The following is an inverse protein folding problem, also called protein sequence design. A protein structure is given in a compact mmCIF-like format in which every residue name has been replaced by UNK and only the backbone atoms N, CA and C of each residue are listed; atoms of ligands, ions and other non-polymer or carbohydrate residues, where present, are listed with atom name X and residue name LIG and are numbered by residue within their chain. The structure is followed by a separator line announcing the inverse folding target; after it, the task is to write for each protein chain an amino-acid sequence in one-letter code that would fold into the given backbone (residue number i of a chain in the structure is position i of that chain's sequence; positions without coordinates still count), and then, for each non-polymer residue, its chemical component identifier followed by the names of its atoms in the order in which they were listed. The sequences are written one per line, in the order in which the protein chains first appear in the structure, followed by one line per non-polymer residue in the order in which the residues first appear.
data_IF_481972249860
#
_entry.id   IF_481972249860
#
_cell.length_a   1.000
_cell.length_b   1.000
_cell.length_c   1.000
_cell.angle_alpha   90.00
_cell.angle_beta   90.00
_cell.angle_gamma   90.00
#
_symmetry.space_group_name_H-M   'P 1'
#
loop_
_entity.id
_entity.type
_entity.pdbx_description
1 polymer ?
#
# COMPACT_ATOMS: atom_id res chain seq x y z
N UNK A 1 -23.87 39.83 23.75
CA UNK A 1 -24.35 38.78 24.38
C UNK A 1 -23.72 37.36 23.91
N UNK A 2 -24.07 36.10 24.12
CA UNK A 2 -24.35 35.07 24.42
C UNK A 2 -24.11 34.44 23.07
N UNK A 3 -24.95 35.26 22.19
CA UNK A 3 -24.43 34.83 20.42
C UNK A 3 -22.83 34.96 20.18
N UNK A 4 -22.33 36.24 20.62
CA UNK A 4 -21.19 36.54 19.48
C UNK A 4 -20.10 35.41 19.94
N UNK A 5 -20.30 35.33 21.66
CA UNK A 5 -18.94 33.82 21.99
C UNK A 5 -19.36 32.49 21.49
N UNK A 6 -20.57 32.30 21.35
CA UNK A 6 -21.06 31.13 20.02
C UNK A 6 -20.43 31.05 19.27
N UNK A 7 -20.73 32.25 18.51
CA UNK A 7 -19.88 32.69 16.97
C UNK A 7 -18.46 32.17 17.49
N UNK A 8 -17.68 33.07 17.80
CA UNK A 8 -16.55 32.88 18.13
C UNK A 8 -15.72 31.40 18.43
N UNK A 9 -16.45 30.70 19.15
CA UNK A 9 -15.73 29.59 19.82
C UNK A 9 -16.02 28.42 18.16
N UNK A 10 -16.98 28.74 17.14
CA UNK A 10 -16.97 28.11 16.15
C UNK A 10 -16.06 27.90 15.63
N UNK A 11 -15.81 29.16 15.58
CA UNK A 11 -15.02 29.29 13.84
C UNK A 11 -13.29 29.25 14.56
N UNK A 12 -13.46 29.18 15.75
CA UNK A 12 -11.85 28.41 16.44
C UNK A 12 -11.77 27.28 16.13
N UNK A 13 -12.57 26.78 16.51
CA UNK A 13 -12.55 24.77 16.56
C UNK A 13 -12.65 24.60 15.09
N UNK A 14 -13.25 25.48 13.73
CA UNK A 14 -13.38 25.57 12.25
C UNK A 14 -11.99 25.35 12.10
N UNK A 15 -10.77 26.53 12.38
CA UNK A 15 -9.70 26.95 11.89
C UNK A 15 -8.61 26.00 12.30
N UNK A 16 -8.72 24.89 13.52
CA UNK A 16 -7.69 24.30 14.13
C UNK A 16 -8.25 22.71 13.37
N UNK A 17 -9.42 22.04 13.46
CA UNK A 17 -9.17 21.24 12.37
C UNK A 17 -8.70 21.19 11.06
N UNK A 18 -8.73 22.26 10.64
CA UNK A 18 -8.50 22.34 8.98
C UNK A 18 -6.60 22.40 9.23
N UNK A 19 -6.19 22.76 10.57
CA UNK A 19 -4.66 22.61 10.62
C UNK A 19 -4.33 21.35 11.29
N UNK A 20 -5.23 20.70 11.36
CA UNK A 20 -4.89 18.87 11.92
C UNK A 20 -5.11 18.92 10.52
N UNK A 21 -6.14 18.72 9.82
CA UNK A 21 -6.54 17.71 8.36
C UNK A 21 -4.72 17.83 7.34
N UNK A 22 -4.38 19.13 7.38
CA UNK A 22 -3.06 19.53 6.52
C UNK A 22 -2.15 18.77 7.30
N UNK A 23 -1.88 18.09 8.28
CA UNK A 23 -1.10 18.03 9.18
C UNK A 23 -0.70 15.94 8.78
N UNK A 24 -2.25 15.78 9.18
CA UNK A 24 -2.44 14.58 9.17
C UNK A 24 -2.08 13.47 7.81
N UNK A 25 -1.05 12.64 8.05
CA UNK A 25 -1.52 11.48 6.59
C UNK A 25 -1.91 10.65 6.89
N UNK A 26 -2.46 10.46 5.90
CA UNK A 26 -3.97 9.57 5.21
C UNK A 26 -3.05 8.10 5.87
N UNK A 27 -4.22 7.17 6.57
CA UNK A 27 -4.19 5.96 6.88
C UNK A 27 -4.99 5.51 6.27
N UNK A 28 -4.48 3.98 5.95
CA UNK A 28 -5.02 2.68 5.08
C UNK A 28 -4.79 1.80 5.72
N UNK A 29 -6.07 0.49 5.76
CA UNK A 29 -5.99 -0.53 6.47
C UNK A 29 -5.54 -1.02 5.72
N UNK A 30 -4.05 -2.08 6.22
CA UNK A 30 -3.76 -3.58 5.46
C UNK A 30 -4.37 -4.65 5.06
N UNK A 31 -5.57 -4.47 5.52
CA UNK A 31 -6.16 -5.76 5.00
C UNK A 31 -7.26 -5.15 3.91
N UNK A 32 -6.96 -4.04 3.81
CA UNK A 32 -7.63 -3.19 2.05
C UNK A 32 -6.36 -3.99 0.93
N UNK A 33 -5.30 -4.18 1.19
CA UNK A 33 -4.39 -4.73 0.25
C UNK A 33 -4.57 -5.79 0.16
N UNK A 34 -4.94 -7.03 1.06
CA UNK A 34 -5.33 -8.55 0.28
C UNK A 34 -5.77 -8.63 -1.06
N UNK A 35 -5.22 -9.34 -1.71
CA UNK A 35 -5.54 -9.90 -3.15
C UNK A 35 -4.90 -9.53 -4.39
N UNK A 36 -5.83 -10.06 -5.23
CA UNK A 36 -4.56 -9.20 -6.22
C UNK A 36 -4.71 -8.98 -7.15
N UNK A 37 -3.94 -8.18 -8.13
CA UNK A 37 -4.30 -6.40 -8.34
C UNK A 37 -3.00 -6.72 -9.97
N UNK A 38 -3.70 -6.08 -10.57
CA UNK A 38 -2.97 -5.95 -12.11
C UNK A 38 -2.58 -4.75 -12.01
N UNK A 39 -1.27 -4.44 -12.48
CA UNK A 39 -1.02 -2.86 -13.03
C UNK A 39 -1.82 -2.77 -14.23
N UNK A 40 -1.98 -1.11 -14.06
CA UNK A 40 -3.47 -0.54 -15.63
C UNK A 40 -2.80 -0.72 -16.21
N UNK A 41 -1.38 -0.50 -16.77
CA UNK A 41 -0.28 0.08 -17.85
C UNK A 41 0.25 -0.81 -18.20
N UNK A 42 0.41 -2.61 -17.94
CA UNK A 42 1.21 -3.23 -18.20
C UNK A 42 0.73 -4.65 -17.78
N UNK A 43 1.03 -6.01 -18.20
CA UNK A 43 0.66 -6.99 -18.13
C UNK A 43 1.77 -7.96 -16.42
N UNK A 44 1.18 -7.06 -15.72
CA UNK A 44 2.02 -7.19 -14.50
C UNK A 44 1.28 -6.80 -13.17
N UNK A 45 1.32 -8.31 -12.22
CA UNK A 45 0.61 -8.28 -11.12
C UNK A 45 1.10 -8.56 -10.07
N UNK A 46 0.28 -8.21 -8.52
CA UNK A 46 1.11 -8.21 -7.33
C UNK A 46 0.07 -8.88 -6.26
N UNK A 47 0.33 -9.97 -6.05
CA UNK A 47 -0.85 -10.65 -4.78
C UNK A 47 0.14 -10.04 -3.17
N UNK A 48 -0.79 -9.52 -2.48
CA UNK A 48 -0.78 -9.45 -1.06
C UNK A 48 -1.62 -10.97 -0.47
N UNK A 49 -0.93 -11.02 -0.07
CA UNK A 49 -1.27 -12.51 1.33
C UNK A 49 -1.67 -12.52 2.47
N UNK A 50 -1.96 -13.04 3.26
CA UNK A 50 -2.29 -12.52 5.07
C UNK A 50 -1.53 -13.65 5.67
N UNK A 51 -0.53 -14.46 4.66
CA UNK A 51 0.54 -15.22 5.44
C UNK A 51 1.43 -14.69 6.17
N UNK A 52 1.27 -14.99 7.38
CA UNK A 52 2.79 -14.49 8.27
C UNK A 52 4.00 -14.39 7.90
N UNK A 53 4.69 -13.67 8.13
CA UNK A 53 6.01 -13.79 7.63
C UNK A 53 7.01 -12.78 9.13
N UNK A 54 6.74 -13.37 10.27
CA UNK A 54 7.02 -12.26 11.34
C UNK A 54 6.34 -11.28 11.77
N UNK A 55 6.73 -9.97 11.41
CA UNK A 55 5.73 -8.61 11.72
C UNK A 55 5.29 -8.03 10.44
N UNK A 56 5.65 -8.57 9.46
CA UNK A 56 5.30 -8.55 7.73
C UNK A 56 4.47 -9.51 7.53
N UNK A 57 4.03 -9.32 6.18
CA UNK A 57 3.24 -10.69 5.27
C UNK A 57 3.99 -10.88 3.98
N UNK A 58 3.48 -11.97 3.32
CA UNK A 58 4.16 -12.29 2.50
C UNK A 58 3.58 -11.59 1.23
N UNK A 59 3.91 -11.36 0.37
CA UNK A 59 3.50 -10.94 -1.00
C UNK A 59 4.15 -11.24 -2.47
N UNK A 60 3.82 -10.94 -3.79
CA UNK A 60 4.72 -11.96 -5.16
C UNK A 60 4.13 -10.75 -6.15
N UNK A 61 4.79 -10.87 -6.45
CA UNK A 61 4.69 -9.60 -7.48
C UNK A 61 5.21 -10.80 -9.10
N UNK A 62 4.68 -10.56 -10.50
CA UNK A 62 5.01 -11.03 -11.64
C UNK A 62 4.40 -10.54 -12.92
N UNK A 63 4.65 -10.86 -14.09
CA UNK A 63 4.90 -10.51 -14.89
C UNK A 63 3.69 -11.84 -15.93
N UNK A 64 3.38 -11.41 -16.98
CA UNK A 64 2.84 -12.43 -17.88
C UNK A 64 3.90 -12.77 -18.72
N UNK A 65 4.84 -12.12 -18.68
CA UNK A 65 6.20 -13.25 -19.42
C UNK A 65 6.44 -14.33 -19.05
N UNK A 66 6.73 -14.29 -17.34
CA UNK A 66 7.37 -14.92 -16.67
C UNK A 66 6.39 -16.54 -16.68
N UNK A 67 5.08 -16.69 -17.01
CA UNK A 67 4.29 -17.62 -16.75
C UNK A 67 4.29 -17.55 -15.61
N UNK A 68 4.71 -17.54 -14.81
CA UNK A 68 4.18 -17.88 -13.20
C UNK A 68 2.90 -18.01 -12.34
N UNK A 69 2.72 -19.09 -12.16
CA UNK A 69 1.23 -18.82 -11.47
C UNK A 69 1.22 -19.14 -9.82
N UNK A 70 0.19 -18.64 -8.77
CA UNK A 70 0.50 -18.67 -7.43
C UNK A 70 0.73 -20.32 -7.26
N UNK A 71 0.47 -21.21 -7.66
CA UNK A 71 0.17 -23.28 -7.13
C UNK A 71 1.81 -22.70 -6.73
N UNK A 72 2.28 -22.37 -7.55
CA UNK A 72 3.80 -22.33 -7.42
C UNK A 72 4.64 -21.97 -6.34
N UNK A 73 3.96 -20.69 -5.80
CA UNK A 73 4.62 -20.09 -4.85
C UNK A 73 5.17 -20.67 -3.46
N UNK A 74 6.54 -20.06 -3.40
CA UNK A 74 7.60 -20.26 -2.77
C UNK A 74 7.82 -19.07 -2.24
N UNK A 75 8.16 -19.26 -0.62
CA UNK A 75 8.19 -18.01 0.12
C UNK A 75 9.48 -16.99 -0.08
N UNK A 76 10.85 -17.99 -1.09
CA UNK A 76 11.74 -17.56 -1.24
C UNK A 76 11.52 -17.72 -2.99
N UNK A 77 12.76 -16.46 -3.48
CA UNK A 77 12.68 -16.41 -4.90
C UNK A 77 12.01 -15.53 -5.70
N UNK A 78 12.26 -15.88 -6.55
CA UNK A 78 11.51 -14.54 -7.53
C UNK A 78 10.52 -14.08 -7.64
N UNK A 79 10.70 -12.73 -7.80
CA UNK A 79 9.01 -11.87 -6.76
C UNK A 79 8.46 -11.41 -6.05
N UNK A 80 8.76 -12.64 -5.08
CA UNK A 80 8.38 -13.25 -3.79
C UNK A 80 8.81 -11.73 -2.46
N UNK A 81 8.16 -11.09 -1.92
CA UNK A 81 8.43 -9.58 -0.86
C UNK A 81 7.61 -10.18 0.41
N UNK A 82 8.55 -9.05 1.56
CA UNK A 82 7.54 -9.08 2.98
C UNK A 82 7.04 -7.51 2.77
N UNK A 83 5.79 -7.73 3.52
CA UNK A 83 5.31 -6.40 3.52
C UNK A 83 4.84 -6.22 4.50
N UNK A 84 4.31 -4.73 4.91
CA UNK A 84 3.63 -4.34 5.92
C UNK A 84 3.45 -2.49 5.73
N UNK A 85 2.12 -2.33 6.13
CA UNK A 85 1.53 -1.03 5.86
C UNK A 85 1.53 -0.15 6.89
N UNK A 86 1.55 1.05 7.04
CA UNK A 86 2.22 1.66 8.32
C UNK A 86 1.29 3.44 7.89
N UNK A 87 0.39 3.38 8.38
CA UNK A 87 -0.41 4.56 7.91
C UNK A 87 -0.48 4.75 6.18
N UNK A 88 0.24 5.55 5.52
CA UNK A 88 0.39 5.28 4.06
C UNK A 88 1.97 4.65 3.66
N UNK A 89 2.89 4.37 4.67
CA UNK A 89 4.01 3.56 4.19
C UNK A 89 3.73 2.52 4.23
N UNK A 90 4.09 1.66 2.82
CA UNK A 90 3.71 0.45 2.26
C UNK A 90 5.82 0.06 2.10
N UNK A 91 5.64 -0.61 3.28
CA UNK A 91 7.17 -1.15 3.74
C UNK A 91 7.07 -2.17 2.51
N UNK A 92 8.09 -2.73 2.18
CA UNK A 92 8.56 -3.45 1.73
C UNK A 92 9.79 -4.51 1.47
N UNK A 93 10.23 -5.59 1.64
CA UNK A 93 11.96 -6.55 2.18
C UNK A 93 11.24 -7.09 0.60
N UNK A 94 12.22 -7.33 -0.69
CA UNK A 94 12.11 -7.72 -1.30
C UNK A 94 13.23 -9.11 -1.87
N UNK A 95 12.59 -10.75 -1.73
CA UNK A 95 13.47 -11.69 -1.74
C UNK A 95 14.06 -11.83 -2.71
N UNK A 96 15.52 -12.22 -2.88
CA UNK A 96 16.07 -12.26 -4.32
C UNK A 96 16.38 -13.44 -4.04
N UNK A 97 15.97 -14.39 -5.18
CA UNK A 97 16.55 -15.55 -5.59
C UNK A 97 17.83 -16.21 -5.45
N UNK A 98 17.81 -17.60 -4.99
CA UNK A 98 19.22 -17.48 -4.44
C UNK A 98 20.35 -17.48 -3.62
N UNK A 99 19.51 -16.47 -2.72
CA UNK A 99 20.34 -15.39 -2.02
C UNK A 99 19.35 -14.87 -1.00
N UNK A 100 20.26 -15.11 -0.38
CA UNK A 100 19.64 -14.32 1.71
C UNK A 100 19.40 -12.73 1.29
N UNK A 101 20.30 -12.06 0.09
CA UNK A 101 19.73 -10.78 0.49
C UNK A 101 18.51 -10.22 0.34
N UNK A 102 18.27 -8.77 0.70
CA UNK A 102 17.12 -8.56 0.83
C UNK A 102 17.21 -6.68 0.74
N UNK A 103 16.29 -7.06 -0.49
CA UNK A 103 16.67 -5.40 -0.80
C UNK A 103 14.93 -4.58 -0.42
N UNK A 104 15.15 -3.95 0.84
CA UNK A 104 13.93 -2.54 0.56
C UNK A 104 13.41 -1.98 0.23
N UNK A 105 12.23 -1.79 -0.24
CA UNK A 105 11.79 -0.43 -0.55
C UNK A 105 10.06 0.28 0.24
N UNK A 106 10.40 1.26 -0.21
CA UNK A 106 9.01 2.01 0.35
C UNK A 106 8.67 2.73 -0.14
N UNK A 107 6.76 2.69 -0.60
CA UNK A 107 5.94 3.22 -1.15
C UNK A 107 5.23 4.36 -0.35
N UNK A 108 4.65 4.79 -0.91
CA UNK A 108 3.95 5.89 -0.22
C UNK A 108 2.40 6.21 -1.19
N UNK A 109 1.29 5.09 -0.08
CA UNK A 109 0.00 5.04 -0.70
C UNK A 109 -0.54 6.20 -0.80
N UNK A 110 -0.93 6.37 -2.03
CA UNK A 110 -2.05 7.38 -2.66
C UNK A 110 -3.72 7.17 -2.17
N UNK A 111 -3.73 6.20 -2.59
CA UNK A 111 -5.21 5.53 -2.93
C UNK A 111 -5.09 4.34 -2.55
N UNK A 112 -6.12 3.75 -1.84
CA UNK A 112 -6.34 1.96 -1.84
C UNK A 112 -8.22 2.13 -1.14
N UNK A 113 -8.51 1.69 -2.14
CA UNK A 113 -10.47 1.20 -2.08
C UNK A 113 -10.33 -0.30 -2.70
N UNK A 114 -11.44 -0.47 -2.56
CA UNK A 114 -11.82 -1.72 -3.27
C UNK A 114 -11.45 -2.51 -4.44
N UNK A 115 -11.31 -1.02 -5.88
CA UNK A 115 -11.35 -1.53 -6.38
C UNK A 115 -9.81 -0.81 -7.07
N UNK A 116 -9.45 0.19 -6.67
CA UNK A 116 -7.81 1.05 -6.88
C UNK A 116 -6.61 0.91 -5.90
N UNK A 117 -5.48 0.70 -6.39
CA UNK A 117 -4.87 0.85 -5.67
C UNK A 117 -3.32 1.66 -6.29
N UNK A 118 -3.36 2.98 -5.52
CA UNK A 118 -2.46 3.82 -6.17
C UNK A 118 -0.98 4.35 -5.49
N UNK A 119 0.08 3.96 -5.94
CA UNK A 119 1.16 4.48 -4.90
C UNK A 119 2.27 4.75 -5.59
N UNK A 120 3.18 5.38 -4.68
CA UNK A 120 4.57 6.18 -5.91
C UNK A 120 5.71 5.67 -4.75
N UNK A 121 7.33 5.44 -5.51
CA UNK A 121 8.21 5.12 -5.04
C UNK A 121 8.97 6.29 -4.78
N UNK A 122 10.31 5.70 -4.03
CA UNK A 122 10.97 6.80 -3.60
C UNK A 122 11.05 7.85 -4.51
N UNK A 123 11.22 7.75 -6.05
CA UNK A 123 11.60 8.86 -7.08
C UNK A 123 10.48 9.46 -7.58
N UNK A 124 9.05 9.23 -7.17
CA UNK A 124 7.75 9.88 -7.43
C UNK A 124 7.42 9.17 -8.25
N UNK A 125 7.51 8.05 -8.93
CA UNK A 125 6.75 7.29 -9.91
C UNK A 125 6.08 6.82 -9.22
N UNK A 126 4.41 6.68 -10.09
CA UNK A 126 3.42 6.60 -9.69
C UNK A 126 2.59 5.44 -10.48
N UNK A 127 2.30 4.08 -9.65
CA UNK A 127 2.14 3.03 -10.13
C UNK A 127 0.45 2.65 -9.79
N UNK A 128 -0.38 2.59 -10.72
CA UNK A 128 -1.75 2.43 -10.16
C UNK A 128 -2.34 0.81 -10.72
N UNK A 129 -2.61 0.28 -9.58
CA UNK A 129 -3.67 -0.86 -9.78
C UNK A 129 -4.34 -1.49 -9.88
N UNK A 130 -4.89 -2.14 -10.08
CA UNK A 130 -6.84 -2.46 -10.59
C UNK A 130 -6.97 -4.25 -9.89
N UNK A 131 -8.02 -3.96 -8.64
CA UNK A 131 -8.09 -5.34 -8.34
C UNK A 131 -8.50 -6.12 -9.31
N UNK A 132 -8.27 -7.64 -9.11
CA UNK A 132 -8.77 -8.54 -9.96
C UNK A 132 -9.78 -9.72 -9.51
N UNK A 133 -11.05 -9.40 -9.81
CA UNK A 133 -11.96 -10.18 -9.26
C UNK A 133 -11.72 -11.99 -9.74
N UNK A 134 -11.50 -12.86 -8.80
CA UNK A 134 -11.07 -14.13 -8.44
C UNK A 134 -12.18 -15.00 -8.65
#
# INVERSE_FOLDING_TARGET
MKKSTILFGVVAIVAMMMTSCQMEKPSFQEADLLGLWKDAGQEAFVRFTDEPAGEYKYGREWNEDEGTFESDLKPYGNGWFKYKLVQNDLKEIHLMDNSSAEIPKVYIVLQLTEDVLKYKDDRGVITTFVKVVE
#
